data_IF_760742987733
#
_entry.id   IF_760742987733
#
_cell.length_a   1.000
_cell.length_b   1.000
_cell.length_c   1.000
_cell.angle_alpha   90.00
_cell.angle_beta   90.00
_cell.angle_gamma   90.00
#
_symmetry.space_group_name_H-M   'P 1'
#
loop_
_entity.id
_entity.type
_entity.pdbx_description
1 polymer ?
#
# COMPACT_ATOMS: atom_id res chain seq x y z
N UNK A 1 20.21 0.94 -10.70
CA UNK A 1 19.60 -0.21 -11.57
C UNK A 1 20.06 -0.65 -12.64
N UNK A 2 20.52 -2.19 -12.35
CA UNK A 2 20.88 -2.15 -13.77
C UNK A 2 19.38 -2.56 -15.24
N UNK A 3 19.87 -2.23 -16.45
CA UNK A 3 18.75 -1.68 -17.49
C UNK A 3 17.25 -3.01 -17.27
N UNK A 4 17.97 -3.98 -16.91
CA UNK A 4 16.29 -4.81 -17.16
C UNK A 4 15.66 -5.30 -15.91
N UNK A 5 16.30 -4.77 -14.85
CA UNK A 5 15.64 -4.57 -13.66
C UNK A 5 14.66 -3.35 -13.59
N UNK A 6 15.24 -2.37 -14.34
CA UNK A 6 14.39 -1.48 -14.55
C UNK A 6 13.25 -1.42 -16.02
N UNK A 7 13.55 -2.21 -16.53
CA UNK A 7 12.74 -2.58 -17.60
C UNK A 7 11.48 -3.76 -17.03
N UNK A 8 12.09 -4.49 -16.32
CA UNK A 8 11.01 -5.39 -15.61
C UNK A 8 10.03 -4.83 -14.53
N UNK A 9 10.95 -3.74 -14.00
CA UNK A 9 9.62 -3.28 -13.25
C UNK A 9 9.04 -2.23 -13.44
N UNK A 10 8.89 -1.71 -14.27
CA UNK A 10 7.66 -1.06 -15.56
C UNK A 10 7.04 -1.68 -16.00
N UNK A 11 7.40 -3.45 -16.48
CA UNK A 11 6.23 -3.89 -17.31
C UNK A 11 5.48 -4.68 -15.72
N UNK A 12 5.97 -4.92 -14.92
CA UNK A 12 5.33 -5.70 -13.75
C UNK A 12 3.73 -4.61 -13.31
N UNK A 13 4.53 -3.32 -13.04
CA UNK A 13 3.79 -2.00 -13.23
C UNK A 13 2.52 -1.83 -14.00
N UNK A 14 2.98 -2.42 -15.60
CA UNK A 14 2.05 -1.98 -16.65
C UNK A 14 0.95 -3.25 -16.50
N UNK A 15 1.36 -4.29 -16.57
CA UNK A 15 0.47 -5.40 -16.45
C UNK A 15 -0.06 -5.19 -15.23
N UNK A 16 0.30 -4.67 -14.04
CA UNK A 16 -1.03 -4.48 -12.66
C UNK A 16 -1.78 -3.96 -13.05
N UNK A 17 -1.72 -2.73 -13.99
CA UNK A 17 -2.83 -2.02 -14.49
C UNK A 17 -3.44 -2.44 -15.44
N UNK A 18 -3.19 -4.00 -15.65
CA UNK A 18 -4.13 -4.65 -16.64
C UNK A 18 -4.07 -4.33 -18.49
N UNK A 19 -2.60 -3.69 -18.42
CA UNK A 19 -2.43 -2.62 -19.72
C UNK A 19 -1.61 -4.13 -20.68
N UNK A 20 -2.15 -4.67 -21.60
CA UNK A 20 -1.93 -5.77 -22.78
C UNK A 20 -0.93 -5.09 -23.41
N UNK A 21 0.51 -4.89 -22.84
CA UNK A 21 1.72 -4.42 -23.62
C UNK A 21 2.12 -4.55 -24.87
N UNK A 22 1.74 -6.14 -25.54
CA UNK A 22 1.60 -6.32 -26.87
C UNK A 22 0.91 -5.79 -27.68
N UNK A 23 -0.55 -5.30 -27.15
CA UNK A 23 -1.51 -4.82 -27.49
C UNK A 23 -1.32 -3.39 -27.55
N UNK A 24 -0.37 -2.75 -26.78
CA UNK A 24 -0.67 -1.28 -26.55
C UNK A 24 0.25 -0.57 -27.87
N UNK A 25 -1.06 0.15 -28.42
CA UNK A 25 -0.60 1.53 -29.30
C UNK A 25 0.50 2.76 -28.77
N UNK A 26 1.75 2.39 -28.62
CA UNK A 26 2.43 3.19 -28.42
C UNK A 26 2.14 5.10 -29.11
N UNK A 27 1.45 5.26 -30.31
CA UNK A 27 1.74 6.44 -30.98
C UNK A 27 0.37 6.79 -30.28
N UNK A 28 -0.96 6.50 -29.51
CA UNK A 28 -1.89 6.75 -29.17
C UNK A 28 -1.62 7.75 -27.99
N UNK A 29 -0.39 7.27 -26.95
CA UNK A 29 -0.48 7.76 -25.55
C UNK A 29 0.37 9.12 -25.63
N UNK A 30 -0.88 10.16 -24.56
CA UNK A 30 -0.20 11.36 -24.14
C UNK A 30 1.08 11.29 -23.47
N UNK A 31 2.49 11.31 -24.12
CA UNK A 31 3.16 11.18 -23.50
C UNK A 31 4.36 11.67 -24.54
N UNK A 32 5.64 12.68 -23.67
CA UNK A 32 6.48 13.31 -24.67
C UNK A 32 7.68 11.79 -25.28
N UNK A 33 8.19 11.88 -26.75
CA UNK A 33 8.69 10.91 -27.64
C UNK A 33 9.89 10.26 -26.61
N UNK A 34 10.78 10.43 -25.87
CA UNK A 34 11.26 9.78 -25.26
C UNK A 34 10.60 8.47 -24.16
N UNK A 35 9.73 8.84 -23.62
CA UNK A 35 8.79 7.91 -22.89
C UNK A 35 8.80 7.04 -23.85
N UNK A 36 7.98 7.29 -24.82
CA UNK A 36 7.27 6.33 -26.09
C UNK A 36 8.63 5.06 -26.35
N UNK A 37 9.86 6.00 -26.70
CA UNK A 37 10.58 5.04 -26.83
C UNK A 37 11.04 4.15 -26.07
N UNK A 38 10.64 4.67 -24.65
CA UNK A 38 10.97 3.48 -23.25
C UNK A 38 10.03 2.17 -23.64
N UNK A 39 8.49 2.88 -23.94
CA UNK A 39 7.81 1.79 -23.98
C UNK A 39 7.98 0.66 -25.03
N UNK A 40 8.51 1.20 -26.13
CA UNK A 40 8.27 0.43 -27.47
C UNK A 40 9.65 -0.26 -26.97
N UNK A 41 11.21 0.06 -26.48
CA UNK A 41 12.01 -0.96 -25.64
C UNK A 41 11.03 -1.80 -24.11
N UNK A 42 10.18 -1.53 -23.61
CA UNK A 42 9.44 -2.42 -22.89
C UNK A 42 8.71 -3.20 -23.53
N UNK A 43 7.91 -3.19 -24.49
CA UNK A 43 7.51 -4.23 -25.26
C UNK A 43 8.55 -5.51 -26.04
N UNK A 44 9.16 -4.78 -26.23
CA UNK A 44 10.38 -5.41 -26.95
C UNK A 44 11.30 -6.55 -26.20
N UNK A 45 11.14 -6.05 -24.71
CA UNK A 45 11.98 -6.69 -23.70
C UNK A 45 10.86 -7.78 -23.29
N UNK A 46 9.70 -7.30 -22.90
CA UNK A 46 8.36 -8.22 -22.72
C UNK A 46 7.88 -9.10 -23.43
N UNK A 47 7.94 -8.99 -25.09
CA UNK A 47 8.22 -10.23 -26.07
C UNK A 47 9.01 -11.46 -25.78
N UNK A 48 10.41 -10.73 -25.11
CA UNK A 48 11.64 -11.83 -25.52
C UNK A 48 11.24 -12.06 -24.05
N UNK A 49 11.27 -11.68 -22.72
CA UNK A 49 10.98 -12.59 -21.48
C UNK A 49 9.92 -13.43 -21.67
N UNK A 50 8.49 -13.07 -21.79
CA UNK A 50 7.68 -13.86 -22.08
C UNK A 50 8.28 -15.11 -22.33
N UNK A 51 8.52 -15.21 -23.98
CA UNK A 51 9.09 -16.27 -24.46
C UNK A 51 10.24 -17.10 -23.64
N UNK A 52 10.93 -16.33 -23.07
CA UNK A 52 11.91 -17.24 -22.25
C UNK A 52 11.44 -18.01 -21.05
N UNK A 53 9.92 -17.08 -20.71
CA UNK A 53 9.31 -17.97 -19.42
C UNK A 53 8.61 -19.25 -20.12
N UNK A 54 7.93 -18.84 -21.04
CA UNK A 54 7.03 -19.95 -21.32
C UNK A 54 7.81 -21.42 -22.04
N UNK A 55 9.44 -20.87 -22.00
CA UNK A 55 10.09 -22.19 -22.75
C UNK A 55 10.22 -22.95 -21.23
N UNK A 56 10.21 -22.38 -20.39
CA UNK A 56 10.10 -22.93 -18.76
C UNK A 56 9.31 -23.38 -18.19
N UNK A 57 8.04 -23.19 -18.91
CA UNK A 57 6.85 -23.59 -18.26
C UNK A 57 6.44 -22.49 -16.88
N UNK A 58 7.04 -21.27 -16.85
CA UNK A 58 6.71 -20.46 -15.89
C UNK A 58 6.26 -19.47 -16.72
N UNK A 59 5.26 -18.61 -15.48
CA UNK A 59 4.64 -17.60 -15.99
C UNK A 59 4.33 -16.23 -15.00
N UNK A 60 4.53 -15.09 -15.30
CA UNK A 60 4.10 -13.82 -14.59
C UNK A 60 3.04 -13.77 -13.65
N UNK A 61 3.37 -13.25 -12.39
CA UNK A 61 2.28 -13.32 -11.61
C UNK A 61 0.93 -13.06 -12.54
N UNK A 62 1.23 -11.05 -13.20
CA UNK A 62 0.10 -10.80 -13.25
C UNK A 62 -0.37 -11.49 -14.65
N UNK A 63 0.69 -11.88 -15.38
CA UNK A 63 0.23 -12.50 -16.47
C UNK A 63 -0.64 -13.90 -16.55
N UNK A 64 -0.71 -14.59 -15.51
CA UNK A 64 -1.26 -15.89 -14.78
C UNK A 64 -2.73 -15.17 -14.60
N UNK A 65 -3.13 -13.58 -14.47
CA UNK A 65 -4.01 -13.56 -13.75
C UNK A 65 -4.89 -12.97 -15.71
N UNK A 66 -4.08 -12.39 -16.14
CA UNK A 66 -4.21 -11.98 -17.68
C UNK A 66 -5.14 -13.33 -18.62
N UNK A 67 -3.92 -14.62 -18.47
CA UNK A 67 -4.98 -15.65 -19.21
C UNK A 67 -6.02 -16.40 -18.79
N UNK A 68 -5.85 -16.10 -17.22
CA UNK A 68 -7.14 -16.49 -16.55
C UNK A 68 -7.91 -15.79 -17.05
N UNK A 69 -8.22 -14.48 -17.27
CA UNK A 69 -8.91 -13.70 -17.45
C UNK A 69 -9.84 -13.61 -18.84
N UNK A 70 -8.66 -14.17 -19.98
CA UNK A 70 -9.06 -14.74 -21.17
C UNK A 70 -9.58 -15.83 -21.56
N UNK A 71 -9.17 -16.52 -20.58
CA UNK A 71 -9.95 -18.22 -20.44
C UNK A 71 -11.44 -18.21 -20.36
N UNK A 72 -11.48 -17.42 -19.26
CA UNK A 72 -12.92 -17.17 -18.72
C UNK A 72 -13.82 -16.77 -19.55
N UNK A 73 -13.50 -15.38 -20.50
CA UNK A 73 -14.11 -14.88 -21.39
C UNK A 73 -14.14 -15.33 -22.69
N UNK A 74 -13.58 -16.27 -23.05
CA UNK A 74 -13.79 -16.70 -24.36
C UNK A 74 -14.32 -18.48 -24.21
N UNK A 75 -14.61 -18.92 -23.86
CA UNK A 75 -15.32 -20.24 -23.55
C UNK A 75 -16.68 -20.50 -23.01
N UNK A 76 -18.02 -20.80 -23.64
CA UNK A 76 -18.94 -21.22 -23.17
C UNK A 76 -18.75 -22.84 -22.50
N UNK A 77 -17.31 -23.48 -21.84
CA UNK A 77 -17.16 -24.44 -21.30
C UNK A 77 -17.70 -24.41 -19.68
N UNK A 78 -18.52 -25.75 -18.99
CA UNK A 78 -18.70 -26.08 -18.11
C UNK A 78 -17.94 -25.43 -17.24
N UNK A 79 -18.27 -24.66 -16.35
CA UNK A 79 -18.10 -24.37 -14.96
C UNK A 79 -17.46 -25.81 -13.87
N UNK A 80 -16.01 -25.37 -13.73
CA UNK A 80 -15.36 -26.97 -12.86
C UNK A 80 -15.42 -26.85 -11.38
N UNK A 81 -15.14 -27.37 -10.35
CA UNK A 81 -15.48 -27.16 -9.30
C UNK A 81 -14.74 -26.22 -8.93
N UNK A 82 -13.23 -25.54 -9.27
CA UNK A 82 -12.48 -24.83 -8.92
C UNK A 82 -12.85 -23.58 -8.85
N UNK A 83 -13.79 -23.25 -10.23
CA UNK A 83 -14.51 -22.33 -10.61
C UNK A 83 -15.74 -21.61 -9.57
N UNK A 84 -16.69 -22.82 -9.19
CA UNK A 84 -17.44 -22.91 -8.34
C UNK A 84 -17.20 -22.50 -7.12
N UNK A 85 -16.15 -23.09 -6.65
CA UNK A 85 -15.78 -22.81 -5.19
C UNK A 85 -15.14 -21.10 -5.05
N UNK A 86 -15.24 -19.85 -5.83
CA UNK A 86 -15.02 -18.74 -6.20
C UNK A 86 -16.30 -18.07 -6.14
N UNK A 87 -17.55 -18.76 -6.03
CA UNK A 87 -18.76 -17.99 -6.00
C UNK A 87 -19.16 -16.86 -4.75
N UNK A 88 -18.61 -17.58 -4.25
CA UNK A 88 -18.41 -16.59 -2.79
C UNK A 88 -17.21 -16.08 -2.20
N UNK A 89 -16.95 -15.13 -2.27
CA UNK A 89 -15.85 -14.87 -2.35
C UNK A 89 -15.52 -13.41 -0.77
N UNK A 90 -14.60 -14.09 0.00
CA UNK A 90 -14.34 -12.73 1.16
C UNK A 90 -12.70 -12.58 1.31
N UNK A 91 -12.18 -11.30 0.45
CA UNK A 91 -10.77 -10.74 0.27
C UNK A 91 -10.53 -9.73 0.97
N UNK A 92 -9.75 -10.34 1.97
CA UNK A 92 -8.70 -9.15 2.82
C UNK A 92 -8.14 -8.09 2.35
N UNK A 93 -7.65 -7.06 3.07
CA UNK A 93 -6.73 -6.67 2.37
C UNK A 93 -7.17 -5.76 0.88
N UNK A 94 -8.61 -5.47 0.57
CA UNK A 94 -8.69 -5.05 -0.81
C UNK A 94 -8.34 -3.87 -1.19
N UNK A 95 -7.78 -2.52 -0.43
CA UNK A 95 -7.43 -1.47 -0.88
C UNK A 95 -5.86 -2.00 -1.26
N UNK A 96 -5.43 -3.01 -1.37
CA UNK A 96 -4.20 -3.23 -1.89
C UNK A 96 -4.29 -3.70 -3.49
N UNK A 97 -5.34 -3.86 -3.63
CA UNK A 97 -5.56 -5.30 -4.74
C UNK A 97 -5.58 -3.98 -6.32
N UNK A 98 -4.94 -4.66 -7.55
CA UNK A 98 -4.86 -3.72 -8.78
C UNK A 98 -5.64 -4.38 -9.64
N UNK A 99 -5.60 -3.03 -10.77
CA UNK A 99 -6.51 -3.02 -11.67
C UNK A 99 -6.59 -4.77 -12.34
N UNK A 100 -5.67 -5.44 -12.65
CA UNK A 100 -5.46 -6.72 -13.03
C UNK A 100 -6.37 -7.47 -12.65
N UNK A 101 -5.95 -7.93 -11.19
CA UNK A 101 -7.04 -8.20 -10.17
C UNK A 101 -8.58 -7.77 -10.13
N UNK A 102 -9.03 -7.15 -10.23
CA UNK A 102 -10.39 -6.25 -10.39
C UNK A 102 -10.82 -7.07 -12.19
N UNK A 103 -10.33 -7.01 -13.01
CA UNK A 103 -10.62 -7.53 -14.11
C UNK A 103 -10.73 -9.24 -14.38
N UNK A 104 -9.76 -9.49 -13.88
CA UNK A 104 -9.73 -10.87 -13.27
C UNK A 104 -10.65 -11.35 -12.27
N UNK A 105 -11.42 -10.58 -11.34
CA UNK A 105 -12.47 -10.85 -10.69
C UNK A 105 -13.51 -10.70 -11.47
N UNK A 106 -13.59 -9.81 -12.16
CA UNK A 106 -14.90 -9.57 -13.03
C UNK A 106 -15.23 -10.67 -13.98
N UNK A 107 -13.89 -11.21 -14.48
CA UNK A 107 -14.36 -12.47 -15.57
C UNK A 107 -14.70 -14.12 -14.68
N UNK A 108 -13.95 -13.92 -13.56
CA UNK A 108 -15.22 -15.05 -12.38
C UNK A 108 -16.52 -14.31 -12.53
N UNK A 109 -16.89 -13.26 -12.14
CA UNK A 109 -18.49 -13.23 -11.73
C UNK A 109 -19.11 -13.20 -12.96
N UNK A 110 -18.61 -12.80 -14.50
CA UNK A 110 -19.24 -12.77 -15.62
C UNK A 110 -19.59 -14.61 -15.78
N UNK A 111 -18.54 -15.11 -15.74
CA UNK A 111 -18.67 -16.57 -15.82
C UNK A 111 -19.50 -17.65 -15.10
N UNK A 112 -19.42 -17.28 -13.91
CA UNK A 112 -20.38 -17.98 -12.99
C UNK A 112 -21.83 -17.42 -13.04
N UNK A 113 -22.01 -16.27 -13.21
CA UNK A 113 -23.74 -15.73 -13.64
C UNK A 113 -24.01 -16.62 -14.88
N UNK A 114 -23.34 -16.79 -15.65
CA UNK A 114 -23.64 -17.52 -17.33
C UNK A 114 -23.95 -18.38 -16.85
N UNK A 115 -23.03 -19.32 -16.16
CA UNK A 115 -23.41 -20.56 -15.46
C UNK A 115 -24.69 -20.37 -14.48
N UNK A 116 -25.81 -19.82 -14.47
CA UNK A 116 -26.45 -19.67 -13.16
C UNK A 116 -26.31 -19.40 -12.14
N UNK A 117 -25.28 -19.71 -11.29
CA UNK A 117 -24.42 -19.56 -9.88
C UNK A 117 -24.78 -18.19 -9.39
N UNK A 118 -25.59 -18.10 -7.81
CA UNK A 118 -25.41 -17.02 -7.01
C UNK A 118 -24.00 -17.03 -6.47
N UNK A 119 -23.57 -15.40 -6.87
CA UNK A 119 -22.61 -14.97 -6.26
C UNK A 119 -22.26 -13.51 -5.21
N UNK A 120 -21.63 -13.59 -4.57
CA UNK A 120 -21.23 -13.11 -3.14
C UNK A 120 -19.50 -12.20 -3.76
N UNK A 121 -19.43 -10.91 -3.42
CA UNK A 121 -18.11 -10.52 -3.05
C UNK A 121 -17.94 -9.80 -2.18
N UNK A 122 -17.44 -10.21 -0.77
CA UNK A 122 -16.84 -9.05 0.23
C UNK A 122 -15.85 -8.57 0.07
N UNK A 123 -15.40 -7.57 0.02
CA UNK A 123 -14.63 -6.60 0.40
C UNK A 123 -13.83 -6.05 1.68
N UNK A 124 -12.98 -6.81 2.23
CA UNK A 124 -12.19 -6.17 3.50
C UNK A 124 -11.37 -5.34 3.86
N UNK A 125 -11.12 -4.19 4.06
CA UNK A 125 -9.70 -3.05 3.90
C UNK A 125 -10.01 -1.89 4.25
N UNK A 126 -9.25 -1.23 4.78
CA UNK A 126 -8.59 0.42 5.22
C UNK A 126 -8.16 1.21 4.10
N UNK A 127 -8.95 1.82 3.08
CA UNK A 127 -8.49 2.59 2.18
C UNK A 127 -7.41 3.48 2.84
N UNK A 128 -7.03 3.94 3.96
CA UNK A 128 -6.31 4.69 4.54
C UNK A 128 -4.93 4.31 4.89
N UNK A 129 -4.61 3.12 4.85
CA UNK A 129 -3.59 2.28 5.09
C UNK A 129 -3.42 1.41 3.05
N UNK A 130 -4.21 1.68 2.16
CA UNK A 130 -2.89 1.70 0.69
C UNK A 130 -1.94 2.35 0.55
N UNK A 131 -0.83 1.67 0.29
CA UNK A 131 0.41 2.05 0.16
C UNK A 131 1.40 1.13 -0.71
N UNK A 132 0.65 0.58 -1.18
CA UNK A 132 1.64 -0.26 -3.29
C UNK A 132 0.77 0.65 -3.97
N UNK A 133 0.92 1.78 -4.03
CA UNK A 133 0.35 2.57 -5.15
C UNK A 133 1.07 2.34 -6.26
N UNK A 134 3.02 1.89 -6.09
CA UNK A 134 4.15 1.98 -6.24
C UNK A 134 4.15 0.36 -7.30
N UNK A 135 3.26 -0.26 -7.08
CA UNK A 135 2.93 -2.04 -7.64
C UNK A 135 2.04 -1.40 -8.48
N UNK A 136 1.07 -0.38 -8.79
CA UNK A 136 -0.25 -0.51 -9.18
C UNK A 136 -1.64 -1.01 -8.61
N UNK A 137 -1.36 -1.05 -6.77
CA UNK A 137 -2.74 -0.89 -6.17
C UNK A 137 -3.10 0.37 -6.07
N UNK A 138 -4.34 0.68 -5.96
CA UNK A 138 -5.06 2.08 -5.62
C UNK A 138 -6.33 1.99 -4.82
N UNK A 139 -6.25 2.50 -3.67
CA UNK A 139 -7.63 2.67 -2.89
C UNK A 139 -8.79 2.98 -3.81
N UNK A 140 -8.81 3.73 -4.59
CA UNK A 140 -9.83 3.73 -5.66
C UNK A 140 -10.28 2.84 -5.88
N UNK A 141 -10.24 1.23 -6.79
CA UNK A 141 -10.78 0.50 -6.59
C UNK A 141 -11.85 -0.37 -5.52
N UNK A 142 -11.16 0.12 -4.32
CA UNK A 142 -11.94 -0.46 -2.90
C UNK A 142 -12.67 0.54 -2.58
N UNK A 143 -12.40 2.56 -2.51
CA UNK A 143 -13.61 3.35 -2.72
C UNK A 143 -14.52 3.28 -3.53
N UNK A 144 -14.39 3.23 -5.31
CA UNK A 144 -15.46 3.02 -6.20
C UNK A 144 -16.09 1.30 -6.18
N UNK A 145 -16.26 0.75 -5.64
CA UNK A 145 -16.43 -0.24 -5.54
C UNK A 145 -17.45 -0.63 -6.51
N UNK A 146 -18.98 -0.54 -6.10
CA UNK A 146 -20.31 -0.56 -6.82
C UNK A 146 -19.62 0.14 -8.41
N UNK A 147 -18.48 0.90 -8.48
CA UNK A 147 -18.01 1.10 -10.54
C UNK A 147 -18.03 -0.30 -10.41
N UNK A 148 -17.01 -0.82 -10.24
CA UNK A 148 -16.32 -2.33 -10.51
C UNK A 148 -17.08 -3.35 -10.45
N UNK A 149 -17.45 -3.55 -9.14
CA UNK A 149 -18.73 -4.70 -8.85
C UNK A 149 -20.01 -4.02 -8.94
N UNK A 150 -20.98 -3.70 -10.28
CA UNK A 150 -22.10 -3.33 -9.82
C UNK A 150 -23.03 -4.49 -9.45
N UNK A 151 -23.73 -4.32 -8.65
CA UNK A 151 -25.24 -5.68 -7.81
C UNK A 151 -26.24 -5.29 -9.71
N UNK A 152 -26.78 -6.68 -9.59
CA UNK A 152 -27.70 -6.80 -10.35
C UNK A 152 -29.37 -6.10 -9.82
N UNK A 153 -29.55 -5.41 -10.27
CA UNK A 153 -30.77 -4.43 -9.75
C UNK A 153 -30.67 -3.16 -9.17
N UNK A 154 -31.49 -2.58 -7.98
CA UNK A 154 -31.31 -1.24 -8.19
C UNK A 154 -30.76 -1.12 -6.74
N UNK A 155 -30.44 -2.22 -5.84
CA UNK A 155 -29.33 -1.66 -4.90
C UNK A 155 -27.71 -1.93 -4.94
N UNK A 156 -27.83 -0.54 -4.01
CA UNK A 156 -26.06 -0.60 -4.13
C UNK A 156 -25.22 -1.81 -2.51
N UNK A 157 -23.82 -1.84 -3.09
CA UNK A 157 -23.65 -2.58 -1.80
C UNK A 157 -23.68 -1.84 -0.65
N UNK A 158 -23.90 -3.03 0.36
CA UNK A 158 -24.08 -2.87 1.77
C UNK A 158 -22.28 -2.49 2.04
N UNK A 159 -22.11 -0.81 2.90
CA UNK A 159 -20.92 -0.45 3.66
C UNK A 159 -20.73 -0.76 4.53
N UNK A 160 -20.52 -1.17 5.66
CA UNK A 160 -20.27 -1.52 7.04
C UNK A 160 -18.33 -0.94 7.64
N UNK A 161 -19.09 0.18 8.29
CA UNK A 161 -17.76 1.00 9.27
C UNK A 161 -17.40 0.20 10.43
N UNK A 162 -15.63 -0.20 10.52
CA UNK A 162 -15.70 -0.93 12.15
C UNK A 162 -15.03 0.50 12.50
N UNK A 163 -15.47 1.46 13.22
CA UNK A 163 -15.14 2.87 13.81
C UNK A 163 -14.36 2.71 15.08
N UNK A 164 -14.37 1.22 15.17
CA UNK A 164 -13.87 1.58 16.91
C UNK A 164 -12.15 1.16 17.07
N UNK A 165 -11.53 1.68 17.13
CA UNK A 165 -9.69 0.92 17.59
C UNK A 165 -9.87 0.58 18.62
N UNK A 166 -8.87 -0.65 18.81
CA UNK A 166 -8.57 -1.13 19.94
C UNK A 166 -7.05 -1.74 20.05
N UNK A 167 -6.23 -0.90 18.97
CA UNK A 167 -5.30 -0.84 19.17
C UNK A 167 -4.41 0.37 20.30
N UNK A 168 -4.62 1.67 19.69
CA UNK A 168 -4.13 2.97 19.85
C UNK A 168 -5.19 3.38 20.34
N UNK A 169 -4.10 4.50 21.07
CA UNK A 169 -5.10 5.48 22.16
C UNK A 169 -5.59 6.87 21.32
N UNK A 170 -6.09 7.57 22.23
CA UNK A 170 -6.86 8.36 20.86
C UNK A 170 -5.97 9.74 20.81
N UNK A 171 -4.84 10.33 21.07
CA UNK A 171 -3.77 10.63 20.46
C UNK A 171 -3.23 10.15 19.66
N UNK A 172 -2.74 9.21 19.60
CA UNK A 172 -2.27 8.47 18.29
C UNK A 172 -3.35 8.12 17.02
N UNK A 173 -4.31 8.15 17.20
CA UNK A 173 -5.11 8.01 16.11
C UNK A 173 -5.85 9.60 15.56
N UNK A 174 -5.73 10.27 16.42
CA UNK A 174 -6.09 11.83 16.05
C UNK A 174 -4.94 12.37 15.01
N UNK A 175 -3.55 12.45 15.65
CA UNK A 175 -2.52 12.25 14.80
C UNK A 175 -2.37 12.19 13.88
N UNK A 176 -2.71 10.91 13.64
CA UNK A 176 -2.68 9.72 11.93
C UNK A 176 -3.76 10.26 11.53
N UNK A 177 -4.91 10.71 11.65
CA UNK A 177 -5.84 11.43 11.03
C UNK A 177 -5.57 12.73 10.37
N UNK A 178 -4.93 13.49 11.18
CA UNK A 178 -4.42 15.10 11.12
C UNK A 178 -3.49 14.84 9.49
N UNK A 179 -2.61 13.36 9.49
CA UNK A 179 -1.38 13.89 8.27
C UNK A 179 -2.57 12.92 7.25
N UNK A 180 -4.07 12.81 7.54
CA UNK A 180 -4.58 12.44 5.87
C UNK A 180 -5.89 13.32 5.73
N UNK A 181 -5.43 14.63 6.03
CA UNK A 181 -6.56 15.62 5.47
C UNK A 181 -6.18 16.34 4.46
N UNK A 182 -5.09 15.97 4.14
CA UNK A 182 -4.91 16.61 2.54
C UNK A 182 -4.71 15.62 1.42
N UNK A 183 -5.00 14.32 2.06
CA UNK A 183 -5.81 12.79 0.89
C UNK A 183 -6.52 13.47 -0.21
N UNK A 184 -6.63 13.11 -1.51
CA UNK A 184 -7.89 13.49 -2.06
C UNK A 184 -8.47 12.60 -2.30
N UNK A 185 -8.13 11.28 -2.50
CA UNK A 185 -8.37 9.94 -2.42
C UNK A 185 -8.96 9.02 -1.00
N UNK A 186 -10.19 9.14 -0.62
CA UNK A 186 -10.39 8.51 0.80
C UNK A 186 -11.82 8.61 1.18
N UNK A 187 -12.15 7.54 2.07
CA UNK A 187 -13.76 7.48 2.67
C UNK A 187 -13.41 8.25 3.88
N UNK A 188 -14.59 9.24 3.94
CA UNK A 188 -14.93 9.70 5.63
C UNK A 188 -15.43 8.75 6.42
N UNK A 189 -14.47 9.00 7.47
CA UNK A 189 -14.20 7.89 8.41
C UNK A 189 -14.03 8.50 9.64
N UNK A 190 -14.05 7.99 10.99
CA UNK A 190 -13.92 8.11 12.21
C UNK A 190 -13.46 7.33 12.90
N UNK A 191 -12.30 7.04 14.00
CA UNK A 191 -12.11 6.36 14.69
C UNK A 191 -12.03 6.50 16.12
N UNK A 192 -12.69 5.37 16.98
CA UNK A 192 -12.97 6.06 18.32
C UNK A 192 -11.89 4.70 19.13
N UNK A 193 -10.62 5.60 20.13
CA UNK A 193 -10.01 4.88 21.08
C UNK A 193 -11.18 3.58 22.35
N UNK A 194 -10.73 2.60 21.47
CA UNK A 194 -11.46 1.70 22.81
C UNK A 194 -10.20 1.77 24.20
N UNK A 195 -9.20 2.27 23.96
CA UNK A 195 -7.66 1.90 24.50
C UNK A 195 -7.64 3.09 25.45
N UNK A 196 -7.92 3.49 26.71
CA UNK A 196 -7.57 4.29 27.96
C UNK A 196 -6.17 4.88 27.61
N UNK A 197 -5.83 5.93 27.91
CA UNK A 197 -4.62 6.30 28.00
C UNK A 197 -4.22 5.89 29.84
N UNK A 198 -2.96 5.81 29.64
CA UNK A 198 -1.71 5.74 30.90
C UNK A 198 -0.88 6.78 31.12
N UNK A 199 -1.01 7.03 32.32
CA UNK A 199 0.40 8.00 32.46
C UNK A 199 1.54 8.07 31.63
N UNK A 200 1.53 9.44 31.17
CA UNK A 200 3.03 9.58 30.10
C UNK A 200 2.75 8.69 28.16
N UNK A 201 1.75 8.56 28.61
CA UNK A 201 1.09 8.52 26.83
C UNK A 201 0.85 9.61 26.20
N UNK A 202 1.03 9.60 24.96
CA UNK A 202 1.22 10.78 24.10
C UNK A 202 1.15 9.99 22.50
N UNK A 203 0.79 11.27 21.82
CA UNK A 203 0.36 11.19 20.11
C UNK A 203 1.99 11.35 19.83
N UNK A 204 1.95 12.07 18.67
CA UNK A 204 3.16 12.14 17.93
C UNK A 204 4.11 13.22 18.63
N UNK A 205 5.29 13.15 19.06
CA UNK A 205 5.99 13.95 19.10
C UNK A 205 7.30 14.05 18.23
N UNK A 206 7.12 15.61 17.61
CA UNK A 206 8.12 15.54 16.51
C UNK A 206 9.18 16.06 16.96
N UNK A 207 10.47 15.52 16.78
CA UNK A 207 11.88 16.11 16.92
C UNK A 207 12.13 16.21 16.32
N UNK A 208 12.32 17.55 15.92
CA UNK A 208 13.10 18.09 14.40
C UNK A 208 14.50 18.43 14.47
N UNK A 209 15.20 19.02 13.30
CA UNK A 209 16.95 19.08 13.77
C UNK A 209 17.80 17.75 14.14
N UNK A 210 16.74 17.04 13.92
CA UNK A 210 17.63 15.78 14.10
C UNK A 210 18.34 15.86 12.65
N UNK A 211 19.55 15.12 13.21
CA UNK A 211 20.79 14.58 11.80
C UNK A 211 21.00 13.00 12.43
N UNK A 212 20.97 12.10 11.81
CA UNK A 212 21.08 10.16 12.45
C UNK A 212 23.18 10.58 12.59
N UNK A 213 23.56 11.35 11.73
CA UNK A 213 24.93 10.98 11.79
C UNK A 213 25.67 11.63 13.36
N UNK A 214 25.47 12.61 13.65
CA UNK A 214 25.55 13.18 14.64
C UNK A 214 24.74 13.44 15.81
N UNK A 215 23.19 12.59 15.74
CA UNK A 215 22.46 12.48 17.11
C UNK A 215 21.98 10.58 16.81
N UNK A 216 23.21 9.73 16.46
CA UNK A 216 22.47 8.58 16.93
C UNK A 216 22.88 8.04 18.21
N UNK A 217 24.30 8.52 19.43
CA UNK A 217 24.05 8.32 20.10
C UNK A 217 22.68 8.24 21.08
N UNK A 218 22.03 9.56 20.85
CA UNK A 218 20.93 10.00 21.60
C UNK A 218 20.04 9.35 21.13
N UNK A 219 19.20 9.28 19.76
CA UNK A 219 18.40 7.91 19.75
C UNK A 219 19.01 6.87 20.32
N UNK A 220 19.86 5.98 20.15
CA UNK A 220 19.98 4.78 21.25
C UNK A 220 19.49 4.91 22.31
N UNK A 221 19.98 6.28 23.61
CA UNK A 221 19.80 6.12 24.45
C UNK A 221 18.12 6.76 24.92
N UNK A 222 17.35 7.20 24.04
CA UNK A 222 15.87 7.33 23.53
C UNK A 222 15.08 6.07 23.78
N UNK A 223 15.78 5.04 22.35
CA UNK A 223 15.16 3.74 22.40
C UNK A 223 15.55 2.99 23.47
N UNK A 224 16.69 2.94 24.71
CA UNK A 224 16.81 2.27 25.76
C UNK A 224 15.62 2.66 26.69
N UNK A 225 15.30 4.10 26.57
CA UNK A 225 14.31 4.78 27.64
C UNK A 225 12.92 3.89 27.67
N UNK A 226 13.11 4.22 26.33
CA UNK A 226 10.96 3.66 25.51
C UNK A 226 11.21 2.27 25.95
N UNK A 227 12.38 0.98 25.59
CA UNK A 227 12.12 -0.32 26.01
C UNK A 227 12.12 -0.36 27.64
N UNK A 228 13.07 0.29 28.40
CA UNK A 228 12.52 0.32 29.76
C UNK A 228 11.51 1.09 30.48
N UNK A 229 10.71 2.19 29.95
CA UNK A 229 9.63 2.30 30.14
C UNK A 229 8.43 1.39 29.82
N UNK A 230 8.54 0.64 28.81
CA UNK A 230 7.49 -0.57 28.07
C UNK A 230 7.38 -1.45 28.88
N UNK A 231 8.79 -1.82 29.23
CA UNK A 231 9.04 -3.06 30.49
C UNK A 231 8.10 -3.16 32.03
N UNK A 232 7.76 -1.62 32.49
CA UNK A 232 7.50 -1.40 33.79
C UNK A 232 5.53 -1.56 33.48
N UNK A 233 5.22 -1.64 32.16
CA UNK A 233 3.95 -1.16 31.73
C UNK A 233 3.21 -2.92 32.28
N UNK A 234 2.08 -3.14 32.34
CA UNK A 234 1.19 -4.45 32.35
C UNK A 234 0.92 -4.73 31.09
N UNK A 235 0.75 -6.04 30.92
CA UNK A 235 0.36 -6.49 29.44
C UNK A 235 1.06 -5.40 28.18
N UNK A 236 1.58 -5.02 28.14
CA UNK A 236 3.06 -4.76 27.16
C UNK A 236 2.48 -5.80 25.83
N UNK A 237 2.90 -4.67 24.77
CA UNK A 237 3.21 -5.92 23.74
C UNK A 237 4.92 -6.58 23.51
N UNK A 238 4.89 -7.56 23.35
CA UNK A 238 6.11 -8.32 23.24
C UNK A 238 6.91 -7.68 22.34
N UNK A 239 6.50 -6.62 22.00
CA UNK A 239 7.45 -5.60 20.70
C UNK A 239 7.47 -4.62 21.55
N UNK A 240 8.22 -3.84 22.53
CA UNK A 240 8.48 -2.80 23.23
C UNK A 240 8.57 -1.25 21.49
N UNK A 241 9.59 -1.75 20.94
CA UNK A 241 9.78 -0.67 19.95
C UNK A 241 9.46 -0.74 18.59
N UNK A 242 9.14 -0.33 17.69
CA UNK A 242 9.19 -0.82 16.37
C UNK A 242 10.28 0.75 15.88
N UNK A 243 11.17 0.51 15.51
CA UNK A 243 11.97 1.91 14.51
C UNK A 243 11.41 1.63 13.68
N UNK A 244 10.93 2.67 12.33
CA UNK A 244 10.22 2.98 10.91
C UNK A 244 11.02 3.50 10.19
N UNK A 245 11.21 3.35 8.83
CA UNK A 245 11.82 4.30 8.22
C UNK A 245 11.49 4.32 7.06
N UNK A 246 11.34 4.97 6.29
CA UNK A 246 10.82 4.42 4.46
C UNK A 246 11.66 3.76 3.92
N UNK A 247 13.18 3.93 3.90
CA UNK A 247 14.20 3.45 3.93
C UNK A 247 15.10 2.46 4.62
N UNK A 248 15.78 1.76 4.22
CA UNK A 248 16.63 0.85 4.61
C UNK A 248 17.59 1.62 5.11
N UNK A 249 18.22 2.22 4.73
CA UNK A 249 19.68 2.98 4.74
C UNK A 249 19.60 3.48 6.48
N UNK A 250 19.52 4.64 6.95
CA UNK A 250 18.65 4.90 8.29
C UNK A 250 18.76 3.67 9.62
N UNK A 251 17.75 2.52 8.98
CA UNK A 251 17.47 1.58 9.92
C UNK A 251 18.38 0.55 9.80
N UNK A 252 19.70 0.45 9.13
CA UNK A 252 21.08 -0.15 9.03
C UNK A 252 22.40 0.56 9.72
N UNK A 253 22.06 1.71 10.16
CA UNK A 253 23.04 2.30 10.76
C UNK A 253 22.32 2.28 12.09
N UNK A 254 21.26 2.51 12.65
CA UNK A 254 20.96 2.14 13.81
C UNK A 254 21.47 0.74 14.10
N UNK A 255 20.50 -0.27 13.22
CA UNK A 255 20.64 -1.56 14.00
C UNK A 255 22.27 -2.02 13.76
N UNK A 256 23.38 -1.54 13.34
CA UNK A 256 24.53 -1.83 13.47
C UNK A 256 24.60 -1.36 15.09
N UNK A 257 24.38 -0.29 16.25
CA UNK A 257 25.11 0.29 16.78
C UNK A 257 24.14 -0.56 17.91
N UNK A 258 22.35 -0.68 17.53
CA UNK A 258 21.39 -1.28 18.57
C UNK A 258 21.87 -2.44 19.27
N UNK A 259 21.80 -2.73 20.53
CA UNK A 259 21.83 -3.77 21.17
C UNK A 259 20.53 -4.27 21.72
N UNK A 260 21.31 -5.99 20.87
CA UNK A 260 20.70 -6.89 20.43
C UNK A 260 19.80 -7.31 21.30
N UNK A 261 19.63 -7.41 22.62
CA UNK A 261 19.48 -7.88 23.91
C UNK A 261 17.70 -6.96 23.66
N UNK A 262 17.78 -6.05 23.48
CA UNK A 262 16.52 -5.01 23.73
C UNK A 262 15.61 -5.43 22.53
N UNK A 263 14.42 -5.38 23.31
CA UNK A 263 12.77 -6.17 22.49
C UNK A 263 12.25 -4.59 21.30
N UNK A 264 13.13 -4.49 20.29
CA UNK A 264 13.03 -3.28 19.07
C UNK A 264 13.08 -4.15 17.84
N UNK A 265 12.50 -3.91 16.84
CA UNK A 265 12.01 -4.62 15.53
C UNK A 265 12.13 -3.12 14.87
N UNK A 266 13.28 -3.04 14.05
CA UNK A 266 13.88 -2.36 13.30
C UNK A 266 13.26 -2.25 11.98
N UNK A 267 12.37 -1.57 11.00
CA UNK A 267 11.98 -2.00 9.66
C UNK A 267 11.56 -0.92 8.83
N UNK A 268 11.65 -1.40 7.54
CA UNK A 268 10.60 0.04 6.63
C UNK A 268 9.15 0.01 7.14
N UNK A 269 8.62 0.91 7.11
CA UNK A 269 7.09 1.45 7.17
C UNK A 269 6.56 0.32 6.56
N UNK A 270 6.92 -0.14 4.95
CA UNK A 270 5.93 -1.20 4.23
C UNK A 270 5.74 -2.52 4.68
N UNK A 271 7.20 -2.55 5.58
CA UNK A 271 6.95 -4.31 6.11
C UNK A 271 6.37 -4.13 7.58
N UNK A 272 6.49 -3.28 8.10
CA UNK A 272 5.96 -2.88 9.47
C UNK A 272 4.01 -2.95 9.22
N UNK A 273 3.58 -2.90 8.07
CA UNK A 273 2.22 -2.73 7.88
C UNK A 273 0.88 -4.48 8.74
N UNK A 274 0.02 -4.26 9.22
CA UNK A 274 -0.07 -5.22 10.15
C UNK A 274 0.51 -5.30 11.85
N UNK A 275 1.72 -5.12 12.13
CA UNK A 275 2.35 -4.98 12.90
C UNK A 275 2.02 -3.92 13.85
N UNK A 276 2.47 -4.25 15.17
CA UNK A 276 1.93 -3.09 16.20
C UNK A 276 3.27 -2.99 17.24
N UNK A 277 3.83 -1.90 18.13
CA UNK A 277 4.06 -1.81 19.41
C UNK A 277 3.96 -0.71 20.01
N UNK A 278 4.29 -0.34 21.28
CA UNK A 278 3.99 -0.14 22.40
C UNK A 278 4.31 1.70 22.20
N UNK A 279 5.48 1.76 21.32
CA UNK A 279 6.14 2.67 20.79
C UNK A 279 6.59 2.64 19.38
N UNK A 280 6.22 3.37 18.63
CA UNK A 280 6.94 3.75 17.28
C UNK A 280 7.68 5.10 17.18
N UNK A 281 8.69 4.49 16.70
CA UNK A 281 9.96 5.67 16.40
C UNK A 281 10.42 5.33 15.09
N UNK A 282 9.74 6.72 14.56
CA UNK A 282 10.06 7.01 13.07
C UNK A 282 11.07 7.42 12.54
N UNK A 283 11.66 7.57 11.30
CA UNK A 283 13.06 8.39 11.41
C UNK A 283 12.91 8.97 9.89
N UNK A 284 12.92 10.12 9.50
CA UNK A 284 12.95 10.85 8.17
C UNK A 284 11.32 10.70 7.65
N UNK A 285 11.30 12.04 6.41
CA UNK A 285 9.71 11.86 6.23
C UNK A 285 9.25 10.65 5.59
N UNK A 286 7.67 11.19 5.18
CA UNK A 286 7.58 9.99 4.27
C UNK A 286 6.99 11.20 3.06
N UNK A 287 8.18 11.61 2.40
CA UNK A 287 8.23 12.72 0.84
C UNK A 287 7.64 11.47 -0.13
N UNK A 288 6.63 12.17 -1.24
CA UNK A 288 6.33 11.29 -2.40
C UNK A 288 7.27 11.55 -3.14
N UNK A 289 7.47 9.98 -4.16
CA UNK A 289 8.56 10.19 -4.88
C UNK A 289 8.39 11.58 -6.40
N UNK A 290 9.81 11.25 -6.79
CA UNK A 290 9.89 12.08 -8.07
C UNK A 290 8.75 11.83 -9.47
N UNK A 291 8.59 12.72 -9.70
CA UNK A 291 7.40 12.56 -11.16
C UNK A 291 7.48 11.63 -11.86
N UNK A 292 6.73 11.23 -12.59
CA UNK A 292 6.91 10.14 -12.99
C UNK A 292 6.30 9.89 -14.52
N UNK A 293 6.92 10.60 -15.17
CA UNK A 293 5.71 10.78 -16.69
C UNK A 293 5.40 9.87 -17.49
N UNK A 294 6.05 8.63 -17.83
CA UNK A 294 5.75 7.07 -18.46
C UNK A 294 4.37 6.29 -17.16
N UNK A 295 4.73 6.61 -15.73
CA UNK A 295 3.47 6.16 -14.90
C UNK A 295 2.53 7.08 -15.19
N UNK A 296 2.24 8.24 -15.55
CA UNK A 296 1.43 9.14 -15.21
C UNK A 296 0.75 8.01 -17.44
N UNK A 297 1.48 8.37 -18.07
CA UNK A 297 0.66 8.11 -19.30
C UNK A 297 0.35 6.12 -19.06
N UNK A 298 0.96 5.85 -18.46
CA UNK A 298 -0.03 4.29 -18.34
C UNK A 298 -1.01 4.36 -17.20
N UNK A 299 -0.75 5.22 -16.38
CA UNK A 299 -2.17 5.19 -15.18
C UNK A 299 -3.40 5.79 -16.29
N UNK A 300 -3.31 7.00 -17.20
CA UNK A 300 -3.51 7.06 -17.87
C UNK A 300 -4.74 6.05 -18.59
N UNK A 301 -3.60 5.36 -19.10
CA UNK A 301 -4.16 4.70 -20.52
C UNK A 301 -5.17 4.05 -20.20
N UNK A 302 -5.31 3.33 -18.40
CA UNK A 302 -5.76 1.76 -17.82
C UNK A 302 -7.27 1.71 -17.63
N UNK A 303 -7.42 3.27 -17.42
CA UNK A 303 -8.84 3.82 -17.61
C UNK A 303 -9.58 3.95 -16.23
N UNK A 304 -8.85 3.09 -14.85
CA UNK A 304 -9.61 2.81 -14.00
C UNK A 304 -9.51 4.06 -13.33
N UNK A 305 -8.89 4.97 -13.41
CA UNK A 305 -8.58 5.92 -12.58
C UNK A 305 -9.00 7.39 -12.40
N UNK A 306 -9.00 8.61 -12.18
CA UNK A 306 -9.31 9.84 -12.38
C UNK A 306 -8.37 10.80 -12.23
N UNK A 307 -7.46 10.41 -11.67
CA UNK A 307 -6.30 11.09 -11.13
C UNK A 307 -5.06 10.97 -11.98
N UNK A 308 -3.79 11.26 -12.02
CA UNK A 308 -2.55 10.73 -12.48
C UNK A 308 -1.89 10.17 -11.08
N UNK A 309 -0.85 9.35 -11.95
CA UNK A 309 0.15 8.12 -10.78
C UNK A 309 0.94 9.23 -9.96
N UNK A 310 1.32 10.59 -10.18
CA UNK A 310 2.01 11.61 -9.33
C UNK A 310 0.98 11.99 -8.16
N UNK A 311 -0.38 12.24 -8.77
CA UNK A 311 -1.18 12.44 -7.54
C UNK A 311 -1.32 11.44 -6.81
N UNK A 312 -1.70 10.31 -6.98
CA UNK A 312 -2.08 8.73 -6.42
C UNK A 312 -0.28 8.83 -5.44
N UNK A 313 0.85 9.17 -5.60
CA UNK A 313 2.02 9.16 -4.94
C UNK A 313 2.32 9.80 -4.41
N UNK A 314 1.45 11.00 -4.23
CA UNK A 314 1.31 11.98 -2.94
C UNK A 314 0.27 11.59 -2.12
N UNK A 315 -0.78 11.73 -2.57
CA UNK A 315 -1.37 10.97 -1.44
C UNK A 315 -0.99 9.20 -0.55
N UNK A 316 0.14 8.66 -1.57
CA UNK A 316 0.21 6.91 -0.61
C UNK A 316 1.65 7.63 0.59
N UNK A 317 1.98 9.16 0.32
CA UNK A 317 3.36 9.23 0.98
C UNK A 317 2.20 9.90 2.33
N UNK A 318 1.35 10.62 2.51
CA UNK A 318 0.05 10.79 3.58
C UNK A 318 -0.21 9.38 4.31
N UNK A 319 -0.82 8.42 2.91
CA UNK A 319 -0.96 7.43 3.84
C UNK A 319 0.09 6.36 4.89
N UNK A 320 1.47 6.08 4.24
CA UNK A 320 2.14 5.89 4.55
C UNK A 320 3.42 6.52 5.98
N UNK A 321 2.52 7.83 6.16
CA UNK A 321 2.98 8.15 7.25
C UNK A 321 1.75 7.73 8.82
N UNK A 322 0.64 7.73 7.93
CA UNK A 322 -0.79 7.34 8.65
C UNK A 322 -0.32 5.83 8.95
N UNK A 323 -0.14 5.08 8.26
CA UNK A 323 0.73 3.80 8.57
C UNK A 323 1.89 3.73 9.90
N UNK A 324 2.88 4.83 9.79
CA UNK A 324 3.86 4.43 10.77
C UNK A 324 3.61 5.01 12.16
N UNK A 325 2.48 6.48 12.16
CA UNK A 325 1.55 6.57 13.35
C UNK A 325 1.23 5.10 13.81
N UNK A 326 0.63 5.01 13.21
CA UNK A 326 -0.45 3.71 13.60
C UNK A 326 -0.15 2.34 14.50
N UNK A 327 1.35 2.75 13.65
CA UNK A 327 1.96 1.07 14.43
C UNK A 327 1.99 1.55 16.04
N UNK A 328 2.62 2.81 16.78
CA UNK A 328 2.18 3.36 18.26
C UNK A 328 0.91 2.71 18.67
N UNK A 329 1.02 2.12 19.71
CA UNK A 329 -0.16 1.65 20.52
C UNK A 329 0.08 3.16 21.36
N UNK A 330 0.90 3.36 22.32
CA UNK A 330 0.38 4.50 23.14
C UNK A 330 1.76 5.92 23.11
N UNK A 331 2.46 5.31 22.40
CA UNK A 331 3.53 6.73 21.83
C UNK A 331 3.94 6.45 20.65
N UNK A 332 4.25 7.61 19.95
CA UNK A 332 5.12 7.81 18.89
C UNK A 332 5.70 8.86 18.75
N UNK A 333 7.55 8.37 18.20
CA UNK A 333 8.54 9.82 18.40
C UNK A 333 8.77 9.98 16.65
N UNK A 334 8.70 10.99 16.21
CA UNK A 334 8.97 11.39 15.04
C UNK A 334 10.50 12.06 15.15
N UNK A 335 11.32 11.57 14.44
CA UNK A 335 12.59 12.60 14.23
C UNK A 335 12.73 12.79 12.51
N UNK A 336 12.90 14.00 12.16
CA UNK A 336 12.99 14.57 11.46
C UNK A 336 14.05 15.89 11.19
N UNK A 337 14.92 15.92 10.11
CA UNK A 337 15.67 17.18 10.03
C UNK A 337 15.14 18.70 10.16
N UNK A 338 14.07 18.49 8.71
CA UNK A 338 12.55 19.42 9.05
C UNK A 338 11.70 19.23 8.80
N UNK A 339 10.78 20.03 9.19
CA UNK A 339 9.39 19.34 9.29
C UNK A 339 8.93 19.72 7.77
N UNK A 340 8.25 18.59 6.82
CA UNK A 340 7.71 18.85 5.83
C UNK A 340 6.72 17.81 5.29
N UNK A 341 5.90 17.93 4.35
CA UNK A 341 5.15 17.04 3.84
C UNK A 341 3.96 16.21 5.05
N UNK A 342 3.78 15.36 5.60
CA UNK A 342 2.69 14.97 6.57
C UNK A 342 3.09 15.42 8.01
N UNK A 343 4.60 15.68 8.13
CA UNK A 343 5.18 16.11 9.58
C UNK A 343 5.22 17.49 9.53
N UNK A 344 5.37 18.54 8.95
CA UNK A 344 4.23 20.29 9.03
C UNK A 344 3.39 19.75 9.21
N UNK A 345 1.87 19.14 8.96
CA UNK A 345 0.76 19.33 9.76
C UNK A 345 0.75 18.95 11.17
N UNK A 346 1.82 18.03 11.95
CA UNK A 346 2.37 17.41 12.60
C UNK A 346 3.39 19.19 13.94
N UNK A 347 3.58 19.65 13.06
CA UNK A 347 4.60 20.84 13.55
C UNK A 347 3.40 22.08 13.96
N UNK A 348 2.44 21.94 13.49
CA UNK A 348 1.28 23.10 13.64
C UNK A 348 0.44 22.79 15.44
#
# INVERSE_FOLDING_TARGET
>A
LPLFELLHGQIDFAESLGIRLDLLEVKTLECAARERDFIEAMQRFHQHFSALLQGQGLISFNGAFAQLSERLSSDGGKSGPALLALSHLLIDEFQDISPQIVLWLQAVHRRLHAAGERISLMAIGDDWQSIYGWRGSSPELFIDFDRHFPSRGRSKSSTLLLGTNYRSIEPVIRDGEKVLAEVHSKQAKTCIAAKAMQPGDHGVKLIQRFDLASGLPALLQEITAQCQHVSQRPNADRTAVLLLSRRNEPLQQVRAQLDKTLPVRAMTIHRAKGLQAEVAIILDDCLPADKHPLRNALYAQCGFFAGSYDQAMQDEARRLAYVAITRGVSRVLWYTRKAQGATQCLAS
#
